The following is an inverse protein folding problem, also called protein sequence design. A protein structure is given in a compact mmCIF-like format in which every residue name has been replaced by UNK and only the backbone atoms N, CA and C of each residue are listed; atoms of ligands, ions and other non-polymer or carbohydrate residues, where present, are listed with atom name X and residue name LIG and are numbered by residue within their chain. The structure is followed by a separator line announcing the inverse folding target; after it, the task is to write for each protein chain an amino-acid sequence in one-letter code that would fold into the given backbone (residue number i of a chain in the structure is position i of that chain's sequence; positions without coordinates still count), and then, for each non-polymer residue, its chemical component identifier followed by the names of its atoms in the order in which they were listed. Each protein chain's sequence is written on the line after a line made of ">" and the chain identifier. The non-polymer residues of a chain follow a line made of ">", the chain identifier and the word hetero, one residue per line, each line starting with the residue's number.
data_IF_412432539635
#
_entry.id   IF_412432539635
#
_cell.length_a   1.000
_cell.length_b   1.000
_cell.length_c   1.000
_cell.angle_alpha   90.00
_cell.angle_beta   90.00
_cell.angle_gamma   90.00
#
_symmetry.space_group_name_H-M   'P 1'
#
loop_
_entity.id
_entity.type
_entity.pdbx_description
1 polymer ?
#
# COMPACT_ATOMS: atom_id res chain seq x y z
N UNK A 1 -27.94 28.03 -10.63
CA UNK A 1 -27.26 28.97 -9.55
C UNK A 1 -25.54 29.04 -9.06
N UNK A 2 -24.87 28.89 -10.36
CA UNK A 2 -23.05 28.70 -10.23
C UNK A 2 -22.80 29.74 -8.92
N UNK A 3 -21.78 28.67 -7.96
CA UNK A 3 -21.46 29.71 -7.09
C UNK A 3 -19.51 29.18 -7.25
N UNK A 4 -19.09 29.90 -7.73
CA UNK A 4 -17.34 30.59 -8.12
C UNK A 4 -16.87 29.88 -6.38
N UNK A 5 -16.09 29.01 -6.31
CA UNK A 5 -14.78 29.25 -5.55
C UNK A 5 -13.76 29.45 -6.13
N UNK A 6 -13.10 30.79 -5.45
CA UNK A 6 -11.57 31.87 -5.96
C UNK A 6 -10.96 30.51 -5.63
N UNK A 7 -10.01 30.39 -6.70
CA UNK A 7 -8.50 29.71 -6.42
C UNK A 7 -7.62 30.61 -5.43
N UNK A 8 -7.57 29.80 -4.92
CA UNK A 8 -5.94 30.36 -3.52
C UNK A 8 -5.62 29.28 -3.05
N UNK A 9 -4.03 28.83 -3.28
CA UNK A 9 -3.21 28.54 -3.07
C UNK A 9 -1.72 28.20 -3.66
N UNK A 10 -1.22 29.25 -3.44
CA UNK A 10 0.26 29.01 -4.17
C UNK A 10 1.10 27.62 -3.37
N UNK A 11 1.58 26.65 -3.90
CA UNK A 11 2.52 25.55 -3.20
C UNK A 11 3.86 25.98 -4.24
N UNK A 12 4.70 26.87 -3.19
CA UNK A 12 5.98 27.07 -3.15
C UNK A 12 6.76 25.55 -3.21
N UNK A 13 6.88 24.97 -4.63
CA UNK A 13 8.60 23.87 -4.58
C UNK A 13 9.30 24.57 -5.71
N UNK A 14 10.24 25.16 -5.45
CA UNK A 14 11.50 25.15 -6.39
C UNK A 14 12.89 25.15 -5.21
N UNK A 15 13.13 23.80 -5.65
CA UNK A 15 14.76 23.48 -4.87
C UNK A 15 15.56 24.69 -5.30
N UNK A 16 16.43 24.91 -4.46
CA UNK A 16 17.63 25.11 -3.84
C UNK A 16 18.97 24.30 -5.00
N UNK A 17 19.42 24.76 -6.31
CA UNK A 17 20.39 24.51 -6.94
C UNK A 17 21.36 25.66 -6.93
N UNK A 18 22.24 25.88 -5.76
CA UNK A 18 23.31 26.90 -6.37
C UNK A 18 24.65 26.24 -7.34
N UNK A 19 24.54 26.24 -8.16
CA UNK A 19 25.88 26.63 -8.42
C UNK A 19 25.88 27.49 -9.98
N UNK A 20 26.25 28.89 -10.31
CA UNK A 20 26.09 29.31 -11.22
C UNK A 20 27.74 29.18 -11.85
N UNK A 21 27.92 29.11 -13.11
CA UNK A 21 29.06 29.71 -14.26
C UNK A 21 28.44 29.38 -15.75
N UNK A 22 28.33 30.69 -16.53
CA UNK A 22 28.64 30.45 -17.81
C UNK A 22 29.44 29.80 -18.48
N UNK A 23 29.33 28.79 -19.49
CA UNK A 23 30.45 29.07 -21.04
C UNK A 23 29.61 28.43 -21.99
N UNK A 24 29.60 28.56 -23.05
CA UNK A 24 29.82 28.27 -24.86
C UNK A 24 29.97 27.28 -25.52
N UNK A 25 29.02 26.75 -26.43
CA UNK A 25 29.50 25.82 -27.41
C UNK A 25 29.95 24.30 -27.53
N UNK A 26 29.35 24.03 -28.68
CA UNK A 26 29.37 22.42 -29.55
C UNK A 26 29.79 21.49 -28.52
N UNK A 27 29.10 20.28 -29.00
CA UNK A 27 29.06 18.94 -30.05
C UNK A 27 30.40 18.27 -29.00
N UNK A 28 29.52 16.62 -28.12
CA UNK A 28 29.86 15.02 -28.31
C UNK A 28 29.05 14.32 -28.12
N UNK A 29 28.97 13.34 -28.89
CA UNK A 29 27.75 12.16 -28.99
C UNK A 29 28.53 10.94 -27.96
N UNK A 30 27.64 10.87 -27.16
CA UNK A 30 28.13 9.61 -26.10
C UNK A 30 26.63 8.64 -26.16
N UNK A 31 26.31 7.76 -26.75
CA UNK A 31 25.40 7.04 -26.49
C UNK A 31 24.97 6.26 -25.36
N UNK A 32 24.25 6.54 -24.29
CA UNK A 32 23.44 5.88 -23.72
C UNK A 32 22.12 5.08 -23.92
N UNK A 33 21.43 3.80 -23.62
CA UNK A 33 20.42 3.03 -24.13
C UNK A 33 19.13 3.67 -23.49
N UNK A 34 18.51 3.64 -24.95
CA UNK A 34 17.10 3.92 -24.34
C UNK A 34 16.42 3.06 -23.62
N UNK A 35 15.96 3.65 -22.24
CA UNK A 35 14.64 2.58 -21.68
C UNK A 35 13.56 2.98 -22.02
N UNK A 36 12.72 1.96 -22.38
CA UNK A 36 11.34 2.99 -23.11
C UNK A 36 10.23 3.06 -22.23
N UNK A 37 9.52 4.26 -22.18
CA UNK A 37 8.42 4.17 -21.41
C UNK A 37 8.60 4.93 -20.17
N UNK A 38 8.85 6.49 -20.13
CA UNK A 38 7.93 7.33 -19.27
C UNK A 38 6.17 6.80 -19.36
N UNK A 39 6.00 5.59 -18.02
CA UNK A 39 4.77 5.18 -17.77
C UNK A 39 4.17 6.60 -17.01
N UNK A 40 3.30 7.78 -18.06
CA UNK A 40 2.73 8.55 -17.69
C UNK A 40 1.42 8.16 -16.54
N UNK A 41 1.62 7.91 -15.40
CA UNK A 41 0.79 7.82 -14.49
C UNK A 41 -0.57 8.63 -15.00
N UNK A 42 -1.35 8.31 -15.53
CA UNK A 42 -2.90 9.09 -15.89
C UNK A 42 -3.45 9.08 -14.93
N UNK A 43 -2.81 9.99 -14.30
CA UNK A 43 -3.82 10.40 -13.25
C UNK A 43 -5.53 10.66 -13.26
N UNK A 44 -6.12 9.68 -13.12
CA UNK A 44 -7.33 9.52 -13.10
C UNK A 44 -7.80 10.46 -11.82
N UNK A 45 -8.03 11.44 -12.33
CA UNK A 45 -8.51 12.41 -11.20
C UNK A 45 -10.41 11.82 -11.23
N UNK A 46 -10.70 10.73 -10.77
CA UNK A 46 -11.88 10.56 -9.35
C UNK A 46 -11.03 10.31 -8.35
N UNK A 47 -10.11 11.60 -7.83
CA UNK A 47 -9.49 11.94 -6.50
C UNK A 47 -10.94 11.25 -5.44
N UNK A 48 -10.84 10.74 -4.81
CA UNK A 48 -12.03 10.52 -3.81
C UNK A 48 -11.06 11.40 -2.42
N UNK A 49 -11.60 12.56 -2.55
CA UNK A 49 -10.78 13.00 -1.19
C UNK A 49 -10.64 12.47 -0.22
N UNK A 50 -9.68 11.85 0.46
CA UNK A 50 -9.43 11.14 1.80
C UNK A 50 -8.94 9.47 1.68
N UNK A 51 -8.71 8.86 0.22
CA UNK A 51 -8.92 7.85 0.31
C UNK A 51 -7.40 7.80 -0.37
N UNK A 52 -6.51 6.48 -0.07
CA UNK A 52 -5.30 6.27 -0.92
C UNK A 52 -4.83 4.81 -1.04
N UNK A 53 -4.39 4.54 -2.02
CA UNK A 53 -3.97 3.50 -2.70
C UNK A 53 -2.02 3.16 -2.23
N UNK A 54 -1.80 2.01 -1.59
CA UNK A 54 -0.18 1.77 -1.40
C UNK A 54 -0.20 0.33 -1.82
N UNK A 55 1.03 -0.14 -3.00
CA UNK A 55 1.69 -1.32 -2.79
C UNK A 55 2.57 -1.66 -1.56
N UNK A 56 2.35 -2.81 -0.93
CA UNK A 56 2.78 -2.32 0.34
C UNK A 56 3.73 -4.65 -0.11
N UNK A 57 5.07 -4.40 0.65
CA UNK A 57 5.52 -5.60 1.03
C UNK A 57 4.76 -6.68 2.47
N UNK A 58 4.11 -8.21 2.54
CA UNK A 58 3.47 -8.47 3.81
C UNK A 58 4.39 -9.31 3.83
N UNK A 59 4.16 -9.12 5.68
CA UNK A 59 5.32 -9.85 6.37
C UNK A 59 3.46 -10.66 7.35
N UNK A 60 3.18 -11.74 7.39
CA UNK A 60 2.59 -12.33 8.47
C UNK A 60 2.66 -13.14 9.24
N UNK A 61 2.85 -12.63 10.82
CA UNK A 61 2.97 -13.27 11.52
C UNK A 61 4.51 -14.39 11.51
N UNK A 62 5.60 -13.28 11.34
CA UNK A 62 7.09 -13.62 10.61
C UNK A 62 7.15 -14.52 10.08
N UNK A 63 5.90 -14.54 9.00
CA UNK A 63 6.45 -15.24 7.52
C UNK A 63 6.59 -14.07 6.17
N UNK A 64 7.45 -13.91 5.93
CA UNK A 64 7.74 -12.89 4.65
C UNK A 64 7.30 -13.95 3.57
N UNK A 65 6.36 -12.76 2.59
CA UNK A 65 5.94 -13.36 1.35
C UNK A 65 6.28 -12.36 0.47
N UNK A 66 6.39 -13.12 -0.87
CA UNK A 66 6.46 -12.76 -2.12
C UNK A 66 5.39 -11.93 -2.66
N UNK A 67 4.58 -11.88 -2.05
CA UNK A 67 3.21 -11.08 -2.02
C UNK A 67 3.53 -9.73 -2.25
N UNK A 68 2.59 -8.66 -3.50
CA UNK A 68 2.72 -7.25 -2.88
C UNK A 68 1.26 -6.86 -2.95
N UNK A 69 0.15 -6.68 -2.04
CA UNK A 69 -0.77 -6.41 -2.06
C UNK A 69 -1.23 -4.95 -2.20
N UNK A 70 -1.63 -4.56 -2.98
CA UNK A 70 -2.39 -3.20 -2.79
C UNK A 70 -3.48 -2.91 -2.36
N UNK A 71 -3.34 -1.87 -0.75
CA UNK A 71 -3.92 -1.82 0.44
C UNK A 71 -4.56 -0.45 0.19
N UNK A 72 -5.59 -0.28 0.33
CA UNK A 72 -6.99 0.82 0.48
C UNK A 72 -6.44 2.17 2.03
N UNK A 73 -5.81 3.19 1.78
CA UNK A 73 -6.51 4.11 3.12
C UNK A 73 -7.82 4.28 2.88
N UNK A 74 -8.69 4.05 3.87
CA UNK A 74 -9.74 4.65 3.74
C UNK A 74 -9.60 6.13 4.55
N UNK A 75 -10.92 7.35 4.56
CA UNK A 75 -11.26 8.20 5.21
C UNK A 75 -11.25 8.43 5.92
N UNK A 76 -11.42 7.18 7.17
CA UNK A 76 -11.19 7.22 8.53
C UNK A 76 -9.71 7.17 8.79
N UNK A 77 -8.72 6.36 7.93
CA UNK A 77 -7.17 6.39 7.86
C UNK A 77 -7.09 4.66 8.17
N UNK A 78 -8.21 4.32 8.59
CA UNK A 78 -8.19 2.65 8.14
C UNK A 78 -7.18 1.72 6.94
N UNK A 79 -6.84 1.09 7.38
CA UNK A 79 -5.94 -0.01 6.48
C UNK A 79 -6.78 -1.32 5.98
N UNK A 80 -7.20 -1.36 4.72
CA UNK A 80 -8.30 -2.16 4.29
C UNK A 80 -7.25 -3.11 3.24
N UNK A 81 -7.24 -4.74 3.20
CA UNK A 81 -6.42 -5.44 2.77
C UNK A 81 -7.24 -5.98 1.82
N UNK A 82 -7.03 -6.68 0.37
CA UNK A 82 -7.75 -7.26 -0.30
C UNK A 82 -7.51 -8.57 0.37
N UNK A 83 -8.67 -9.44 0.73
CA UNK A 83 -9.30 -10.70 1.29
C UNK A 83 -8.49 -11.65 0.50
N UNK A 84 -8.80 -11.79 -0.54
CA UNK A 84 -7.34 -12.49 -1.87
C UNK A 84 -5.56 -12.72 -1.06
N UNK A 85 -5.11 -11.26 -0.52
CA UNK A 85 -4.11 -11.44 -0.21
C UNK A 85 -3.78 -11.82 1.08
N UNK A 86 -4.89 -12.43 2.00
CA UNK A 86 -4.90 -12.34 3.37
C UNK A 86 -5.51 -14.13 3.57
N UNK A 87 -6.41 -14.45 2.65
CA UNK A 87 -6.86 -15.46 2.52
C UNK A 87 -6.31 -17.07 2.89
N UNK A 88 -4.92 -16.61 2.06
CA UNK A 88 -3.75 -17.80 1.99
C UNK A 88 -2.54 -18.21 3.44
N UNK A 89 -3.00 -17.38 4.43
CA UNK A 89 -2.39 -17.39 5.66
C UNK A 89 -2.56 -18.58 6.69
N UNK A 90 -4.05 -19.40 6.23
CA UNK A 90 -4.48 -20.14 7.31
C UNK A 90 -4.83 -20.20 8.49
N UNK A 91 -5.50 -18.67 8.42
CA UNK A 91 -6.57 -17.59 9.62
C UNK A 91 -7.40 -18.48 9.20
N UNK A 92 -8.35 -18.44 10.49
CA UNK A 92 -9.57 -19.37 10.67
C UNK A 92 -10.34 -18.17 9.51
N UNK A 93 -11.97 -18.67 9.01
CA UNK A 93 -12.33 -18.11 8.10
C UNK A 93 -13.58 -17.36 8.90
N UNK A 94 -13.71 -17.80 10.06
CA UNK A 94 -14.75 -16.81 10.70
C UNK A 94 -14.65 -15.65 11.50
N UNK A 95 -12.75 -15.78 11.99
CA UNK A 95 -12.16 -14.92 12.32
C UNK A 95 -12.16 -13.55 11.16
N UNK A 96 -11.79 -13.98 9.89
CA UNK A 96 -11.60 -12.91 9.18
C UNK A 96 -12.82 -12.27 8.15
N UNK A 97 -13.58 -12.90 8.88
CA UNK A 97 -15.20 -12.35 8.63
C UNK A 97 -15.82 -11.38 9.30
N UNK A 98 -15.54 -11.30 10.63
CA UNK A 98 -15.40 -10.34 11.68
C UNK A 98 -14.90 -8.66 10.82
N UNK A 99 -13.70 -8.87 9.99
CA UNK A 99 -12.99 -7.34 9.63
C UNK A 99 -13.23 -7.60 7.82
N UNK A 100 -14.73 -8.02 7.52
CA UNK A 100 -15.00 -8.06 6.64
C UNK A 100 -15.65 -7.13 6.23
N UNK A 101 -15.11 -6.43 4.90
CA UNK A 101 -15.94 -5.19 4.26
C UNK A 101 -15.78 -5.05 3.02
N UNK A 102 -17.14 -4.74 2.46
CA UNK A 102 -17.19 -4.38 0.50
C UNK A 102 -16.67 -2.74 0.01
N UNK A 103 -15.71 -3.10 -0.96
CA UNK A 103 -15.41 -1.56 -1.21
C UNK A 103 -15.02 -1.75 -2.83
N UNK A 104 -15.78 -1.18 -3.80
CA UNK A 104 -15.44 -1.28 -5.29
C UNK A 104 -15.57 -2.35 -6.00
N UNK A 105 -16.44 -2.96 -5.12
CA UNK A 105 -16.96 -4.50 -5.43
C UNK A 105 -15.89 -5.34 -5.09
N UNK A 106 -14.96 -4.95 -4.23
CA UNK A 106 -13.50 -5.88 -4.05
C UNK A 106 -14.00 -6.40 -2.37
N UNK A 107 -13.70 -7.46 -1.99
CA UNK A 107 -13.85 -7.72 -0.48
C UNK A 107 -12.45 -7.27 0.26
N UNK A 108 -12.56 -6.81 1.50
CA UNK A 108 -11.30 -6.47 2.16
C UNK A 108 -11.54 -6.58 3.03
N UNK A 109 -9.99 -6.89 4.17
CA UNK A 109 -10.31 -7.10 5.50
C UNK A 109 -9.55 -5.31 6.04
N UNK A 110 -10.59 -5.32 7.22
CA UNK A 110 -10.06 -4.02 8.01
C UNK A 110 -9.89 -4.83 9.14
N UNK A 111 -8.32 -4.72 9.23
CA UNK A 111 -7.29 -4.84 10.32
C UNK A 111 -7.91 -4.31 11.83
N UNK A 112 -8.27 -3.69 11.86
CA UNK A 112 -9.03 -2.85 13.35
C UNK A 112 -10.28 -3.44 13.75
N UNK A 113 -11.15 -4.01 12.97
CA UNK A 113 -12.20 -5.16 13.33
C UNK A 113 -11.49 -6.25 14.27
N UNK A 114 -10.58 -6.87 13.53
CA UNK A 114 -9.56 -8.01 14.13
C UNK A 114 -9.49 -7.96 15.44
N UNK A 115 -10.32 -8.43 16.48
CA UNK A 115 -9.93 -8.30 17.97
C UNK A 115 -8.60 -9.39 18.47
N UNK A 116 -7.83 -9.14 18.85
CA UNK A 116 -5.66 -8.62 18.90
C UNK A 116 -5.21 -8.68 18.28
N UNK A 117 -5.44 -8.31 16.72
CA UNK A 117 -4.49 -8.39 15.84
C UNK A 117 -3.59 -7.33 16.44
N UNK A 118 -2.17 -7.14 15.42
CA UNK A 118 -1.47 -6.10 15.65
C UNK A 118 -1.17 -5.85 14.43
N UNK A 119 -0.83 -4.66 13.98
CA UNK A 119 -0.27 -4.11 12.71
C UNK A 119 0.71 -3.05 12.79
N UNK A 120 1.72 -3.05 11.40
CA UNK A 120 2.74 -1.68 11.71
C UNK A 120 3.03 -1.59 10.18
N UNK A 121 2.81 -0.72 9.51
CA UNK A 121 2.81 -0.14 8.11
C UNK A 121 4.62 1.11 8.48
N UNK A 122 5.95 0.34 8.01
CA UNK A 122 6.45 0.85 7.58
C UNK A 122 6.41 1.82 6.37
N UNK A 123 6.13 3.24 5.98
CA UNK A 123 6.56 4.36 4.54
C UNK A 123 7.58 4.62 4.63
N UNK A 124 8.56 4.29 5.01
CA UNK A 124 10.45 4.19 4.58
C UNK A 124 10.22 3.33 3.77
N UNK A 125 10.02 1.64 3.92
CA UNK A 125 10.08 0.81 3.04
C UNK A 125 8.74 -0.03 2.48
N UNK A 126 7.66 0.69 2.76
CA UNK A 126 6.44 0.16 1.97
C UNK A 126 6.65 -1.69 2.35
N UNK A 127 6.25 -1.51 4.13
CA UNK A 127 6.36 -2.78 4.34
C UNK A 127 5.30 -3.17 5.92
N UNK A 128 4.37 -4.11 5.38
CA UNK A 128 3.25 -4.56 6.13
C UNK A 128 3.25 -5.48 7.04
N UNK A 129 3.30 -5.51 8.29
CA UNK A 129 3.88 -6.22 9.66
C UNK A 129 2.37 -6.73 10.56
N UNK A 130 2.20 -7.87 9.73
CA UNK A 130 0.54 -8.19 10.53
C UNK A 130 0.91 -9.54 11.34
N UNK A 131 0.19 -9.10 12.75
CA UNK A 131 0.43 -10.34 13.63
C UNK A 131 -1.49 -10.80 14.06
N UNK A 132 -1.67 -11.85 13.54
CA UNK A 132 -3.14 -12.31 13.89
C UNK A 132 -2.56 -12.93 15.17
N UNK A 133 -3.82 -13.28 16.19
CA UNK A 133 -3.72 -13.90 16.96
C UNK A 133 -3.24 -15.90 16.89
N UNK A 134 -2.70 -16.12 17.85
CA UNK A 134 -2.53 -17.79 17.49
C UNK A 134 -3.62 -18.63 17.74
N UNK A 135 -4.53 -18.49 18.52
CA UNK A 135 -5.80 -19.09 18.48
C UNK A 135 -6.63 -19.56 17.11
N UNK A 136 -6.41 -18.53 16.30
CA UNK A 136 -6.76 -17.49 15.52
C UNK A 136 -6.63 -18.93 13.94
N UNK A 137 -5.37 -19.34 14.23
CA UNK A 137 -5.05 -20.16 13.11
C UNK A 137 -5.58 -21.47 13.05
N UNK A 138 -5.93 -22.14 12.01
CA UNK A 138 -6.45 -23.54 11.85
C UNK A 138 -4.99 -24.45 12.52
N UNK A 139 -5.34 -25.20 13.71
CA UNK A 139 -5.01 -26.02 14.29
C UNK A 139 -4.36 -27.17 13.51
N UNK A 140 -4.71 -27.55 12.06
CA UNK A 140 -4.63 -28.67 11.54
C UNK A 140 -3.10 -28.28 11.02
N UNK A 141 -2.41 -27.21 11.22
CA UNK A 141 -0.85 -27.38 10.81
C UNK A 141 -0.27 -27.13 11.87
N UNK A 142 -0.64 -27.22 13.04
CA UNK A 142 0.52 -27.38 14.44
C UNK A 142 0.49 -28.70 14.75
N UNK A 143 -0.40 -29.41 14.51
CA UNK A 143 0.00 -30.93 14.92
C UNK A 143 0.92 -31.83 14.94
N UNK A 144 2.10 -31.67 13.43
CA UNK A 144 2.88 -32.17 12.65
C UNK A 144 4.54 -32.42 13.38
N UNK A 145 4.42 -31.46 14.38
CA UNK A 145 5.65 -30.90 14.78
C UNK A 145 6.33 -31.87 16.44
N UNK A 146 5.12 -32.74 17.16
CA UNK A 146 5.25 -32.80 18.09
C UNK A 146 5.46 -34.38 17.94
N UNK A 147 6.00 -35.30 16.78
CA UNK A 147 6.15 -36.90 16.88
C UNK A 147 7.56 -36.96 16.13
N UNK A 148 8.47 -36.42 17.01
CA UNK A 148 10.03 -37.18 16.68
C UNK A 148 10.46 -37.56 18.11
#
# INVERSE_FOLDING_TARGET
>A
MQVELSLNLLVILRLESAADTNVHEDQELGLLPQLPLAVKFENSANEIAGESELMVSLEVNYTETDILPTIVQNAQGHYLIPLEDIEHFDVQEDYLKQGLVNYHDTAYINLDLLEGTKYDLNFENLDLNITFPAEKFNLNHLMLQVVL
#
